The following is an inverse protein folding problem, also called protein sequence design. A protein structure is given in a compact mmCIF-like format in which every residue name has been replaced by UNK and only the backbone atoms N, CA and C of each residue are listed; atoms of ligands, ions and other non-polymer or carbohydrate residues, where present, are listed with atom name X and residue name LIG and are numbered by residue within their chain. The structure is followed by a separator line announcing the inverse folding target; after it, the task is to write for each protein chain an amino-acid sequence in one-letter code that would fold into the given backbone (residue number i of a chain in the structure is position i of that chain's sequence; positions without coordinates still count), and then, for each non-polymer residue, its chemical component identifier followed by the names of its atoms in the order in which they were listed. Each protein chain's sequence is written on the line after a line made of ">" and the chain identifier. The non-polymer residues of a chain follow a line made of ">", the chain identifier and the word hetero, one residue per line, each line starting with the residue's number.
data_IF_979319467867
#
_entry.id   IF_979319467867
#
_cell.length_a   1.000
_cell.length_b   1.000
_cell.length_c   1.000
_cell.angle_alpha   90.00
_cell.angle_beta   90.00
_cell.angle_gamma   90.00
#
_symmetry.space_group_name_H-M   'P 1'
#
loop_
_entity.id
_entity.type
_entity.pdbx_description
1 polymer ?
#
# COMPACT_ATOMS: atom_id res chain seq x y z
N UNK A 1 14.74 7.98 -5.75
CA UNK A 1 14.18 6.63 -5.14
C UNK A 1 14.17 5.95 -3.64
N UNK A 2 15.07 7.04 -2.89
CA UNK A 2 14.88 6.34 -1.22
C UNK A 2 14.17 7.19 -0.93
N UNK A 3 13.32 7.87 -1.02
CA UNK A 3 11.83 8.15 -0.53
C UNK A 3 10.72 7.22 0.31
N UNK A 4 10.37 6.39 -0.90
CA UNK A 4 9.65 5.56 -1.19
C UNK A 4 9.42 4.30 0.38
N UNK A 5 10.23 3.44 -0.36
CA UNK A 5 10.87 2.34 0.49
C UNK A 5 10.75 2.48 2.19
N UNK A 6 11.58 3.93 2.26
CA UNK A 6 12.12 4.24 4.12
C UNK A 6 10.29 4.53 4.55
N UNK A 7 9.65 5.43 3.81
CA UNK A 7 7.80 5.63 4.24
C UNK A 7 7.20 3.65 4.25
N UNK A 8 7.59 2.76 3.09
CA UNK A 8 6.98 1.48 3.43
C UNK A 8 7.41 0.86 4.38
N UNK A 9 8.83 1.05 4.38
CA UNK A 9 8.89 0.49 6.21
C UNK A 9 8.53 0.78 7.40
N UNK A 10 8.48 2.44 7.20
CA UNK A 10 7.86 2.66 8.55
C UNK A 10 6.63 3.41 8.49
N UNK A 11 5.81 2.37 7.71
CA UNK A 11 4.16 2.28 8.06
C UNK A 11 3.78 1.28 9.54
N UNK A 12 3.12 1.81 10.05
CA UNK A 12 2.51 1.28 11.12
C UNK A 12 1.78 0.41 10.91
N UNK A 13 1.55 -0.53 11.98
CA UNK A 13 -0.39 -1.17 11.72
C UNK A 13 -0.75 -0.65 11.69
N UNK A 14 -1.93 -1.03 10.48
CA UNK A 14 -3.18 -0.79 9.86
C UNK A 14 -3.18 0.89 9.42
N UNK A 15 -1.97 1.45 9.15
CA UNK A 15 -2.03 2.48 8.02
C UNK A 15 -1.53 2.38 6.92
N UNK A 16 -1.96 3.12 6.28
CA UNK A 16 -1.93 3.23 4.40
C UNK A 16 -1.58 4.88 4.02
N UNK A 17 -0.79 4.33 3.13
CA UNK A 17 -0.46 5.82 2.50
C UNK A 17 -0.76 5.69 0.79
N UNK A 18 -1.04 6.98 -0.30
CA UNK A 18 -0.91 6.80 -1.37
C UNK A 18 0.30 6.55 -2.05
N UNK A 19 0.73 5.51 -2.77
CA UNK A 19 2.18 5.86 -3.34
C UNK A 19 2.00 6.26 -4.87
N UNK A 20 1.37 6.63 -5.22
CA UNK A 20 0.69 7.43 -6.96
C UNK A 20 -0.54 7.38 -6.93
N UNK A 21 -0.90 8.53 -8.09
CA UNK A 21 -2.29 8.94 -8.66
C UNK A 21 -1.99 9.32 -10.01
N UNK A 22 -2.71 8.76 -10.88
CA UNK A 22 -2.60 8.91 -12.23
C UNK A 22 -3.87 8.15 -13.23
N UNK A 23 -4.15 8.59 -14.02
CA UNK A 23 -5.38 7.89 -14.91
C UNK A 23 -6.66 7.70 -14.12
N UNK A 24 -6.97 8.69 -13.32
CA UNK A 24 -8.44 7.82 -12.17
C UNK A 24 -8.15 6.92 -11.73
N UNK A 25 -6.24 6.12 -11.32
CA UNK A 25 -6.50 4.98 -10.89
C UNK A 25 -5.33 5.95 -9.69
N UNK A 26 -6.24 5.40 -8.11
CA UNK A 26 -4.98 5.53 -7.02
C UNK A 26 -4.25 4.38 -6.31
N UNK A 27 -2.66 4.46 -6.38
CA UNK A 27 -2.27 2.92 -6.01
C UNK A 27 -1.98 3.58 -4.24
N UNK A 28 -1.83 3.04 -3.13
CA UNK A 28 -2.02 2.83 -2.27
C UNK A 28 -1.03 1.63 -1.90
N UNK A 29 -0.65 1.99 -0.68
CA UNK A 29 0.52 0.65 0.32
C UNK A 29 -0.38 1.01 1.86
N UNK A 30 -1.08 -0.60 1.90
CA UNK A 30 -1.12 -0.61 3.52
C UNK A 30 -0.64 -1.96 4.13
N UNK A 31 -0.50 -1.69 5.57
CA UNK A 31 0.21 -2.56 6.46
C UNK A 31 -1.26 -2.89 7.55
N UNK A 32 -1.18 -4.59 7.45
CA UNK A 32 -2.17 -5.45 7.92
C UNK A 32 -2.49 -5.07 9.97
N UNK A 33 -3.44 -5.24 10.35
CA UNK A 33 -3.63 -5.00 11.55
C UNK A 33 -2.72 -5.53 12.33
N UNK A 34 -2.07 -6.85 11.75
CA UNK A 34 -0.62 -7.42 12.51
C UNK A 34 0.05 -7.32 12.03
N UNK A 35 0.39 -6.23 11.63
CA UNK A 35 1.86 -5.60 10.67
C UNK A 35 2.63 -6.97 10.25
N UNK A 36 1.64 -7.83 9.57
CA UNK A 36 2.86 -8.93 9.01
C UNK A 36 2.54 -9.06 7.48
N UNK A 37 1.68 -7.90 7.08
CA UNK A 37 1.87 -8.24 5.61
C UNK A 37 1.32 -7.10 5.06
N UNK A 38 2.03 -6.49 3.66
CA UNK A 38 1.90 -5.18 3.00
C UNK A 38 0.82 -5.61 1.94
N UNK A 39 -0.21 -4.81 1.82
CA UNK A 39 -0.99 -5.22 0.49
C UNK A 39 -0.79 -3.79 -0.04
N UNK A 40 -0.16 -3.86 -1.58
CA UNK A 40 -0.59 -2.94 -3.09
C UNK A 40 -1.91 -3.01 -3.46
N UNK A 41 -2.65 -1.49 -3.63
CA UNK A 41 -4.32 -1.43 -3.92
C UNK A 41 -4.21 -0.72 -5.21
N UNK A 42 -4.79 -0.91 -5.80
CA UNK A 42 -5.14 -0.23 -6.74
C UNK A 42 -6.46 -0.06 -7.13
N UNK A 43 -6.86 1.34 -6.35
CA UNK A 43 -8.25 2.10 -6.66
C UNK A 43 -9.09 2.80 -7.82
N UNK A 44 -9.80 2.25 -8.38
CA UNK A 44 -10.31 2.99 -10.02
C UNK A 44 -10.81 3.74 -9.72
N UNK A 45 -11.25 4.73 -10.38
CA UNK A 45 -12.06 6.15 -10.00
C UNK A 45 -13.66 5.58 -10.02
N UNK A 46 -14.04 4.26 -10.32
CA UNK A 46 -15.83 3.87 -9.75
C UNK A 46 -15.73 3.49 -7.97
N UNK A 47 -14.50 3.28 -7.57
CA UNK A 47 -14.61 3.03 -6.16
C UNK A 47 -13.96 1.49 -6.43
N UNK A 48 -14.11 0.70 -7.09
CA UNK A 48 -13.36 -0.84 -7.21
C UNK A 48 -12.15 -0.93 -6.68
N UNK A 49 -11.73 -1.83 -6.31
CA UNK A 49 -10.50 -2.17 -6.14
C UNK A 49 -9.30 -3.48 -6.47
N UNK A 50 -8.20 -3.90 -6.50
CA UNK A 50 -7.70 -4.69 -6.39
C UNK A 50 -6.54 -4.49 -5.80
N UNK A 51 -6.34 -5.92 -5.41
CA UNK A 51 -5.04 -6.15 -3.96
C UNK A 51 -3.97 -7.02 -5.16
N UNK A 52 -2.98 -5.83 -6.15
CA UNK A 52 -2.15 -6.78 -7.08
C UNK A 52 -0.79 -7.30 -6.49
N UNK A 53 -0.34 -6.82 -5.57
CA UNK A 53 0.48 -7.89 -4.73
C UNK A 53 0.39 -7.55 -2.97
N UNK A 54 1.03 -8.61 -2.96
CA UNK A 54 0.89 -8.71 -1.49
C UNK A 54 2.76 -9.13 -1.01
N UNK A 55 3.47 -8.32 0.03
CA UNK A 55 4.18 -9.11 0.64
C UNK A 55 4.56 -9.22 2.20
N UNK A 56 5.43 -10.17 2.67
CA UNK A 56 4.80 -10.33 3.71
C UNK A 56 6.39 -10.25 4.85
N UNK A 57 5.94 -9.84 5.81
CA UNK A 57 6.92 -8.87 6.77
C UNK A 57 7.14 -9.78 7.58
N UNK A 58 8.73 -11.10 7.60
CA UNK A 58 9.11 -11.41 8.66
C UNK A 58 10.07 -10.54 9.42
N UNK A 59 9.52 -10.07 10.79
CA UNK A 59 10.13 -9.33 11.74
C UNK A 59 11.85 -10.36 12.06
#
# INVERSE_FOLDING_TARGET
>A
MTNLNSKINNLLTGQSFITSQSNNITCSVERSGDGKKLRFIRTYENGSFEVFKVDFQFV
#
